data_IF_596843032463
#
_entry.id   IF_596843032463
#
_cell.length_a   1.000
_cell.length_b   1.000
_cell.length_c   1.000
_cell.angle_alpha   90.00
_cell.angle_beta   90.00
_cell.angle_gamma   90.00
#
_symmetry.space_group_name_H-M   'P 1'
#
loop_
_entity.id
_entity.type
_entity.pdbx_description
1 polymer ?
#
# COMPACT_ATOMS: atom_id res chain seq x y z
N UNK A 1 -22.29 21.13 30.54
CA UNK A 1 -21.08 20.58 30.49
C UNK A 1 -19.95 21.48 29.70
N UNK A 2 -18.90 21.97 29.92
CA UNK A 2 -18.18 23.21 29.01
C UNK A 2 -17.76 21.73 27.88
N UNK A 3 -17.77 22.24 26.46
CA UNK A 3 -17.47 21.57 25.48
C UNK A 3 -15.84 21.95 24.49
N UNK A 4 -15.67 22.84 25.49
CA UNK A 4 -13.81 23.05 25.18
C UNK A 4 -12.95 21.98 25.20
N UNK A 5 -13.57 20.72 26.00
CA UNK A 5 -12.53 19.55 25.49
C UNK A 5 -12.49 18.99 23.91
N UNK A 6 -13.51 19.23 23.25
CA UNK A 6 -13.73 18.77 21.80
C UNK A 6 -12.40 20.07 20.82
N UNK A 7 -12.46 21.18 21.17
CA UNK A 7 -11.36 21.50 21.03
C UNK A 7 -9.97 21.22 21.24
N UNK A 8 -9.46 20.38 22.46
CA UNK A 8 -8.46 20.06 22.71
C UNK A 8 -8.28 18.69 22.05
N UNK A 9 -9.07 17.75 21.83
CA UNK A 9 -9.28 16.40 21.47
C UNK A 9 -9.34 16.53 19.65
N UNK A 10 -10.05 17.01 19.18
CA UNK A 10 -10.42 16.59 17.47
C UNK A 10 -9.78 18.13 16.96
N UNK A 11 -9.08 19.07 17.80
CA UNK A 11 -8.12 20.16 17.35
C UNK A 11 -9.45 21.39 16.36
N UNK A 12 -9.12 22.95 16.72
CA UNK A 12 -9.82 23.91 16.76
C UNK A 12 -9.68 24.05 14.89
N UNK A 13 -8.84 23.65 13.85
CA UNK A 13 -8.70 23.46 12.65
C UNK A 13 -9.87 22.47 12.00
N UNK A 14 -10.03 21.58 12.81
CA UNK A 14 -10.63 20.16 12.14
C UNK A 14 -12.14 20.84 12.84
N UNK A 15 -12.11 21.08 14.02
CA UNK A 15 -13.92 21.03 14.30
C UNK A 15 -14.21 22.37 13.87
N UNK A 16 -13.15 23.57 13.38
CA UNK A 16 -14.22 24.47 12.71
C UNK A 16 -15.13 24.24 11.25
N UNK A 17 -14.32 22.91 10.56
CA UNK A 17 -14.78 22.80 9.27
C UNK A 17 -16.73 22.49 9.64
N UNK A 18 -16.70 21.51 11.24
CA UNK A 18 -18.09 21.57 10.68
C UNK A 18 -19.03 22.42 11.53
N UNK A 19 -18.33 23.44 12.72
CA UNK A 19 -18.95 24.25 12.85
C UNK A 19 -19.58 25.59 12.20
N UNK A 20 -19.03 25.90 10.85
CA UNK A 20 -19.01 26.91 9.58
C UNK A 20 -20.39 26.17 9.02
N UNK A 21 -20.70 24.91 8.44
CA UNK A 21 -21.82 24.28 8.22
C UNK A 21 -22.69 24.19 9.44
N UNK A 22 -22.34 23.83 10.65
CA UNK A 22 -23.74 23.89 11.46
C UNK A 22 -23.88 25.28 12.27
N UNK A 23 -23.43 26.20 11.07
CA UNK A 23 -23.90 28.31 11.69
C UNK A 23 -23.46 28.40 13.59
N UNK A 24 -22.25 27.36 13.77
CA UNK A 24 -21.65 27.71 15.15
C UNK A 24 -22.52 26.75 15.98
N UNK A 25 -23.27 26.08 15.68
CA UNK A 25 -24.23 25.59 16.95
C UNK A 25 -23.20 24.03 17.43
N UNK A 26 -22.48 24.35 18.13
CA UNK A 26 -21.36 23.11 18.61
C UNK A 26 -21.74 21.93 18.85
N UNK A 27 -23.00 21.35 19.37
CA UNK A 27 -23.39 20.10 19.89
C UNK A 27 -24.24 19.22 18.03
N UNK A 28 -24.59 20.34 17.23
CA UNK A 28 -24.60 19.39 15.64
C UNK A 28 -23.66 19.64 15.05
N UNK A 29 -22.77 20.11 15.17
CA UNK A 29 -21.07 19.91 14.63
C UNK A 29 -20.87 18.89 15.40
N UNK A 30 -20.46 18.46 16.35
CA UNK A 30 -20.07 17.64 17.24
C UNK A 30 -21.06 16.32 16.26
N UNK A 31 -22.08 16.32 16.05
CA UNK A 31 -22.65 14.93 15.77
C UNK A 31 -22.88 14.79 14.38
N UNK A 32 -22.27 15.83 13.45
CA UNK A 32 -21.89 15.81 12.10
C UNK A 32 -20.60 15.13 11.89
N UNK A 33 -19.80 15.38 13.15
CA UNK A 33 -18.27 15.11 12.82
C UNK A 33 -18.18 13.40 13.62
N UNK A 34 -19.19 13.08 14.41
CA UNK A 34 -19.39 12.13 14.88
C UNK A 34 -20.28 11.12 13.57
N UNK A 35 -21.04 11.65 12.72
CA UNK A 35 -21.71 10.99 12.05
C UNK A 35 -20.30 11.00 10.73
N UNK A 36 -19.50 11.19 10.28
CA UNK A 36 -18.43 11.09 9.18
C UNK A 36 -17.59 10.14 9.79
N UNK A 37 -17.60 10.18 11.48
CA UNK A 37 -16.35 8.96 11.81
C UNK A 37 -17.33 7.64 11.38
N UNK A 38 -18.84 7.50 11.33
CA UNK A 38 -19.40 6.60 11.50
C UNK A 38 -19.44 5.95 10.28
N UNK A 39 -19.83 6.66 9.08
CA UNK A 39 -19.58 6.27 7.61
C UNK A 39 -17.75 5.82 7.15
N UNK A 40 -16.98 6.55 8.00
CA UNK A 40 -15.75 5.92 7.62
C UNK A 40 -15.35 4.50 7.96
N UNK A 41 -16.05 4.40 9.86
CA UNK A 41 -15.93 2.95 10.19
C UNK A 41 -16.36 1.89 9.15
N UNK A 42 -17.53 2.40 8.90
CA UNK A 42 -18.65 1.45 7.88
C UNK A 42 -17.80 0.93 6.81
N UNK A 43 -16.77 2.14 6.08
CA UNK A 43 -16.04 1.57 4.86
C UNK A 43 -14.83 0.24 5.19
N UNK A 44 -14.28 0.26 6.17
CA UNK A 44 -13.02 -0.46 6.82
C UNK A 44 -13.86 -1.35 6.93
N UNK A 45 -14.48 -1.81 7.20
CA UNK A 45 -15.32 -3.16 7.13
C UNK A 45 -14.67 -3.76 5.93
N UNK A 46 -15.24 -3.26 4.81
CA UNK A 46 -15.09 -4.01 3.49
C UNK A 46 -13.93 -3.26 2.99
N UNK A 47 -12.98 -2.25 3.32
CA UNK A 47 -11.80 -2.64 3.01
C UNK A 47 -10.80 -3.63 3.44
N UNK A 48 -11.07 -4.05 4.73
CA UNK A 48 -10.48 -5.17 5.53
C UNK A 48 -10.44 -6.21 4.45
N UNK A 49 -11.56 -6.93 4.28
CA UNK A 49 -11.93 -7.95 3.20
C UNK A 49 -11.07 -7.71 2.02
N UNK A 50 -11.49 -6.65 1.39
CA UNK A 50 -10.48 -6.23 0.03
C UNK A 50 -9.20 -7.22 0.21
N UNK A 51 -8.53 -5.49 1.05
CA UNK A 51 -7.13 -5.98 1.12
C UNK A 51 -6.59 -7.24 1.73
N UNK A 52 -7.16 -8.47 2.46
CA UNK A 52 -7.11 -9.66 1.89
C UNK A 52 -7.17 -10.36 0.43
N UNK A 53 -8.30 -9.86 -0.30
CA UNK A 53 -8.43 -10.39 -1.28
C UNK A 53 -7.74 -10.06 -2.25
N UNK A 54 -7.06 -9.00 -1.85
CA UNK A 54 -6.06 -8.50 -2.92
C UNK A 54 -4.41 -8.56 -2.90
N UNK A 55 -4.54 -8.95 -1.43
CA UNK A 55 -3.06 -9.71 -1.35
C UNK A 55 -2.77 -10.73 -1.73
N UNK A 56 -3.97 -11.60 -1.33
CA UNK A 56 -3.87 -13.25 -2.33
C UNK A 56 -3.67 -13.11 -4.08
N UNK A 57 -4.82 -12.13 -4.38
CA UNK A 57 -4.60 -12.10 -5.77
C UNK A 57 -3.39 -11.34 -6.49
N UNK A 58 -2.60 -10.51 -5.87
CA UNK A 58 -1.32 -10.50 -6.29
C UNK A 58 -0.39 -11.39 -5.85
N UNK A 59 -0.33 -12.14 -5.06
CA UNK A 59 0.64 -13.49 -4.36
C UNK A 59 0.77 -14.48 -5.50
N UNK A 60 -0.64 -14.76 -5.93
CA UNK A 60 -1.10 -16.01 -6.99
C UNK A 60 -0.33 -15.06 -8.43
N UNK A 61 -0.76 -14.21 -8.62
CA UNK A 61 -0.69 -13.77 -10.29
C UNK A 61 0.83 -13.66 -10.32
N UNK A 62 2.03 -12.89 -8.98
CA UNK A 62 3.15 -12.85 -9.47
C UNK A 62 3.58 -14.56 -8.92
N UNK A 63 3.07 -15.07 -7.81
CA UNK A 63 3.69 -16.52 -8.00
C UNK A 63 3.71 -17.36 -9.04
N UNK A 64 2.92 -17.24 -10.06
CA UNK A 64 2.40 -17.88 -11.23
C UNK A 64 3.68 -16.94 -12.41
N UNK A 65 4.06 -16.00 -12.37
CA UNK A 65 4.94 -15.43 -13.23
C UNK A 65 6.64 -15.76 -12.93
N UNK A 66 6.46 -16.61 -11.68
CA UNK A 66 7.80 -16.52 -11.15
C UNK A 66 8.40 -17.34 -11.24
N UNK A 67 9.83 -17.72 -12.04
CA UNK A 67 10.61 -18.92 -12.87
C UNK A 67 11.40 -19.79 -11.52
N UNK A 68 11.25 -18.91 -10.43
CA UNK A 68 11.93 -19.63 -9.72
C UNK A 68 11.08 -20.51 -8.77
N UNK A 69 11.59 -21.84 -7.97
CA UNK A 69 11.12 -22.29 -6.81
C UNK A 69 10.59 -21.58 -5.58
N UNK A 70 11.63 -20.77 -5.48
CA UNK A 70 11.83 -20.09 -4.06
C UNK A 70 10.42 -19.22 -3.96
N UNK A 71 9.99 -19.08 -2.78
CA UNK A 71 8.93 -17.75 -3.02
C UNK A 71 9.40 -16.21 -3.76
N UNK A 72 8.57 -15.82 -4.12
CA UNK A 72 9.30 -14.00 -4.81
C UNK A 72 9.64 -13.42 -4.25
N UNK A 73 8.63 -13.19 -2.57
CA UNK A 73 9.40 -12.81 -1.51
C UNK A 73 10.56 -12.76 -0.25
N UNK A 74 11.05 -14.07 -0.89
CA UNK A 74 11.59 -14.36 -0.28
C UNK A 74 13.44 -14.77 -1.17
N UNK A 75 13.12 -14.62 -1.99
CA UNK A 75 14.33 -14.71 -3.37
C UNK A 75 15.27 -13.19 -3.59
N UNK A 76 16.40 -13.34 -3.54
CA UNK A 76 17.82 -11.75 -3.51
C UNK A 76 17.53 -11.46 -4.81
N UNK A 77 16.99 -12.16 -5.63
CA UNK A 77 16.70 -11.61 -7.24
C UNK A 77 15.17 -11.14 -7.53
N UNK A 78 14.34 -10.75 -6.36
CA UNK A 78 13.09 -10.36 -6.70
C UNK A 78 13.22 -8.61 -6.65
N UNK A 79 12.29 -8.55 -7.75
CA UNK A 79 12.16 -6.63 -7.42
C UNK A 79 11.60 -6.52 -6.35
N UNK A 80 11.13 -7.03 -5.66
CA UNK A 80 10.61 -6.54 -4.42
C UNK A 80 11.44 -6.54 -3.45
N UNK A 81 12.72 -7.04 -3.26
CA UNK A 81 13.44 -6.69 -2.46
C UNK A 81 14.74 -6.48 -2.97
N UNK A 82 14.94 -6.06 -4.29
CA UNK A 82 16.13 -5.83 -4.72
C UNK A 82 16.15 -4.60 -4.82
N UNK A 83 17.42 -3.96 -4.60
CA UNK A 83 17.43 -2.15 -4.47
C UNK A 83 17.06 -1.64 -6.06
N UNK A 84 17.09 -0.74 -6.29
CA UNK A 84 16.37 -0.22 -8.00
C UNK A 84 16.91 1.39 -7.66
N UNK A 85 18.21 1.33 -8.51
CA UNK A 85 18.81 2.72 -8.14
C UNK A 85 18.43 3.49 -9.40
N UNK A 86 17.57 4.72 -9.14
CA UNK A 86 17.08 5.70 -10.26
C UNK A 86 18.74 7.10 -10.21
N UNK A 87 18.80 7.44 -10.92
CA UNK A 87 19.32 8.80 -11.01
C UNK A 87 19.10 9.88 -11.78
N UNK A 88 18.58 11.32 -10.92
CA UNK A 88 17.37 12.73 -11.15
C UNK A 88 18.49 13.55 -11.17
N UNK A 89 18.76 14.28 -12.25
CA UNK A 89 19.18 15.60 -11.99
C UNK A 89 18.52 16.66 -11.57
N UNK A 90 18.93 17.23 -10.27
CA UNK A 90 18.16 18.23 -9.45
C UNK A 90 19.07 19.73 -9.68
N UNK A 91 19.02 20.92 -10.51
CA UNK A 91 19.89 21.87 -10.16
C UNK A 91 21.21 21.65 -10.60
N UNK A 92 21.24 20.16 -11.96
CA UNK A 92 22.61 20.43 -12.59
C UNK A 92 23.48 19.13 -11.71
N UNK A 93 23.16 18.87 -10.60
CA UNK A 93 23.45 17.60 -9.79
C UNK A 93 22.47 16.69 -10.06
N UNK A 94 23.50 15.15 -10.07
CA UNK A 94 23.11 14.24 -10.28
C UNK A 94 23.08 13.81 -8.79
N UNK A 95 21.98 13.22 -8.11
CA UNK A 95 21.38 12.05 -7.06
C UNK A 95 20.70 11.07 -7.67
N UNK A 96 21.39 10.31 -7.05
CA UNK A 96 21.32 8.35 -7.08
C UNK A 96 19.97 8.58 -5.65
N UNK A 97 18.81 7.97 -6.24
CA UNK A 97 18.15 7.36 -5.11
C UNK A 97 17.18 5.59 -5.29
N UNK A 98 17.88 4.67 -4.54
CA UNK A 98 16.99 3.65 -4.39
C UNK A 98 15.41 4.00 -4.58
N UNK A 99 15.07 3.78 -5.57
CA UNK A 99 13.57 4.09 -5.75
C UNK A 99 12.97 3.41 -4.80
N UNK A 100 13.25 2.23 -4.72
CA UNK A 100 12.17 0.48 -3.89
C UNK A 100 12.79 0.55 -2.20
N UNK A 101 13.78 1.46 -2.00
CA UNK A 101 13.56 1.45 -0.21
C UNK A 101 12.56 0.63 -0.01
N UNK A 102 11.49 1.99 0.41
CA UNK A 102 10.52 1.75 1.07
C UNK A 102 9.99 0.61 1.02
N UNK A 103 10.21 0.08 -0.14
CA UNK A 103 8.91 -0.98 -0.41
C UNK A 103 10.09 -2.70 0.59
N UNK A 104 11.35 -2.50 -0.17
CA UNK A 104 12.01 -3.18 0.56
C UNK A 104 12.31 -3.22 1.95
N UNK A 105 12.10 -2.26 2.79
CA UNK A 105 12.54 -1.99 4.12
C UNK A 105 10.92 -2.73 4.73
N UNK A 106 10.04 -2.42 4.10
CA UNK A 106 8.36 -3.05 4.07
C UNK A 106 8.34 -4.26 4.73
N UNK A 107 9.12 -5.25 3.43
CA UNK A 107 9.67 -6.44 3.51
C UNK A 107 10.51 -7.14 4.34
N UNK A 108 11.27 -6.15 4.47
CA UNK A 108 12.82 -6.69 5.57
C UNK A 108 11.98 -6.74 7.51
N UNK A 109 10.70 -5.41 7.28
CA UNK A 109 10.43 -5.51 8.53
C UNK A 109 9.30 -6.73 9.06
N UNK A 110 8.64 -7.02 7.95
CA UNK A 110 7.38 -8.07 8.12
C UNK A 110 8.50 -9.46 8.02
N UNK A 111 9.55 -9.66 7.02
CA UNK A 111 10.24 -10.71 7.47
C UNK A 111 10.75 -11.33 9.05
N UNK A 112 11.08 -10.21 9.62
CA UNK A 112 11.54 -9.51 10.73
C UNK A 112 10.58 -9.83 11.89
N UNK A 113 9.33 -9.86 11.12
CA UNK A 113 8.18 -10.13 12.88
C UNK A 113 7.58 -11.42 12.52
N UNK A 114 7.40 -12.21 11.37
CA UNK A 114 7.34 -13.38 10.76
C UNK A 114 8.76 -14.35 11.44
N UNK A 115 9.30 -14.39 12.15
CA UNK A 115 10.53 -15.04 12.51
C UNK A 115 11.82 -15.42 11.57
N UNK A 116 12.42 -14.15 10.87
CA UNK A 116 13.43 -14.06 9.61
C UNK A 116 13.70 -15.50 8.87
N UNK A 117 14.73 -16.22 8.85
CA UNK A 117 15.08 -17.68 8.08
C UNK A 117 13.97 -18.37 8.13
N UNK A 118 13.09 -18.60 9.01
CA UNK A 118 12.01 -19.39 8.94
C UNK A 118 10.65 -19.03 8.40
N UNK A 119 10.55 -17.05 8.04
CA UNK A 119 9.34 -16.88 7.62
C UNK A 119 8.43 -17.15 6.47
N UNK A 120 7.31 -17.95 6.62
CA UNK A 120 6.45 -18.33 6.32
C UNK A 120 5.36 -17.50 5.43
N UNK A 121 6.29 -17.22 3.74
CA UNK A 121 5.10 -16.14 2.68
C UNK A 121 3.99 -15.36 3.07
N UNK A 122 3.51 -16.48 3.33
CA UNK A 122 1.92 -16.17 3.40
C UNK A 122 1.80 -15.68 5.02
N UNK A 123 2.35 -15.57 5.98
CA UNK A 123 2.61 -15.09 7.24
C UNK A 123 2.97 -13.35 6.86
N UNK A 124 4.21 -13.27 6.36
CA UNK A 124 4.75 -12.26 5.60
C UNK A 124 3.79 -11.42 4.52
N UNK A 125 3.16 -11.52 3.67
CA UNK A 125 2.27 -11.39 3.04
C UNK A 125 1.12 -10.94 3.75
N UNK A 126 0.50 -11.77 4.97
CA UNK A 126 -0.35 -11.06 6.19
C UNK A 126 0.06 -9.62 6.68
N UNK A 127 1.60 -9.15 6.85
CA UNK A 127 1.83 -8.01 7.44
C UNK A 127 1.65 -6.88 6.42
N UNK A 128 1.81 -6.92 5.04
CA UNK A 128 1.60 -5.85 4.16
C UNK A 128 0.21 -5.19 4.33
N UNK A 129 0.32 -3.63 4.74
CA UNK A 129 -0.78 -2.76 4.48
C UNK A 129 -1.02 -2.92 2.54
N UNK A 130 -2.17 -2.23 2.51
CA UNK A 130 -2.92 -1.94 1.33
C UNK A 130 -1.51 -0.55 0.18
N UNK A 131 -1.11 0.29 1.53
CA UNK A 131 0.19 0.60 0.94
C UNK A 131 1.46 0.22 0.27
N UNK A 132 1.48 -0.81 0.70
CA UNK A 132 2.57 -1.64 0.26
C UNK A 132 2.02 -2.19 -1.32
N UNK A 133 1.19 -2.49 -1.78
CA UNK A 133 0.64 -3.03 -2.93
C UNK A 133 0.43 -1.67 -3.95
N UNK A 134 0.09 -0.40 -3.45
CA UNK A 134 0.29 0.25 -4.47
C UNK A 134 1.84 0.79 -4.78
N UNK A 135 2.65 0.82 -3.78
CA UNK A 135 3.80 0.61 -4.32
C UNK A 135 4.28 0.12 -5.45
N UNK A 136 4.28 -1.59 -4.89
CA UNK A 136 4.54 -2.78 -5.79
C UNK A 136 4.07 -2.25 -7.34
N UNK A 137 3.19 -1.62 -7.64
CA UNK A 137 2.58 -1.35 -9.27
C UNK A 137 2.56 -0.22 -9.41
N UNK A 138 3.65 0.99 -8.83
CA UNK A 138 3.61 2.36 -9.40
C UNK A 138 4.83 2.73 -10.47
N UNK A 139 5.06 3.18 -11.33
CA UNK A 139 5.64 3.34 -12.41
C UNK A 139 7.19 4.28 -12.26
N UNK A 140 7.41 4.37 -10.44
CA UNK A 140 8.67 3.91 -10.20
C UNK A 140 9.19 2.30 -10.95
N UNK A 141 8.65 1.47 -11.03
CA UNK A 141 8.61 0.00 -11.59
C UNK A 141 8.20 0.56 -13.32
N UNK A 142 8.74 1.14 -13.95
CA UNK A 142 8.50 1.42 -15.70
C UNK A 142 9.69 0.57 -16.02
N UNK A 143 9.10 -0.49 -16.46
CA UNK A 143 9.53 -2.17 -16.62
C UNK A 143 9.58 -2.78 -15.05
N UNK A 144 9.55 -2.43 -13.96
CA UNK A 144 10.32 -3.52 -13.26
C UNK A 144 9.95 -3.72 -11.66
N UNK A 145 8.74 -4.43 -11.97
CA UNK A 145 8.54 -5.78 -10.82
C UNK A 145 7.81 -6.59 -11.98
N UNK A 146 6.84 -6.48 -12.59
CA UNK A 146 5.31 -6.93 -13.29
C UNK A 146 6.05 -7.12 -14.61
N UNK A 147 6.64 -6.32 -15.30
CA UNK A 147 7.55 -5.88 -16.79
C UNK A 147 8.72 -6.80 -16.49
N UNK A 148 9.53 -7.32 -15.63
CA UNK A 148 10.83 -8.23 -15.71
C UNK A 148 10.13 -9.48 -15.18
N UNK A 149 9.24 -9.74 -14.83
CA UNK A 149 8.46 -11.14 -14.87
C UNK A 149 8.41 -11.84 -16.31
N UNK A 150 9.04 -12.85 -16.93
CA UNK A 150 8.44 -13.26 -18.33
C UNK A 150 7.62 -13.16 -18.59
N UNK A 151 7.44 -12.61 -19.60
CA UNK A 151 5.96 -12.33 -20.57
C UNK A 151 6.20 -14.02 -21.53
N UNK A 152 5.89 -14.80 -20.93
CA UNK A 152 5.16 -15.79 -21.21
C UNK A 152 3.88 -15.47 -22.17
N UNK A 153 4.14 -15.31 -23.22
CA UNK A 153 3.90 -14.98 -24.86
C UNK A 153 1.76 -15.04 -24.51
N UNK A 154 1.35 -14.19 -24.66
CA UNK A 154 -0.61 -14.10 -24.78
C UNK A 154 -0.72 -14.50 -25.84
N UNK A 155 -1.28 -15.78 -26.18
CA UNK A 155 -1.51 -16.71 -27.26
C UNK A 155 -1.83 -15.63 -28.30
N UNK A 156 -1.80 -15.04 -29.71
CA UNK A 156 -2.56 -14.60 -30.24
C UNK A 156 -3.33 -15.10 -31.40
N UNK A 157 -4.42 -15.23 -30.64
CA UNK A 157 -5.87 -16.18 -30.96
C UNK A 157 -5.70 -16.06 -32.42
N UNK A 158 -5.40 -17.55 -33.38
CA UNK A 158 -5.76 -17.76 -34.24
C UNK A 158 -7.24 -17.11 -34.78
N UNK A 159 -7.22 -16.24 -35.70
CA UNK A 159 -8.28 -15.41 -36.40
C UNK A 159 -8.79 -16.41 -37.38
N UNK A 160 -9.19 -17.51 -37.43
CA UNK A 160 -10.14 -18.39 -38.75
C UNK A 160 -10.88 -17.35 -39.54
N UNK A 161 -10.06 -17.10 -40.89
CA UNK A 161 -11.46 -16.37 -41.83
C UNK A 161 -10.80 -17.26 -43.33
#
# INVERSE_FOLDING_TARGET
MSDQWIDSWLGVARFQRYLDECAGDRAKALDLYEWNVEAGQALMHDIAHFEVALRNAYDAAISAAWPHEKHWLLHPESPAVMSIWRTKTVQGIKRGSDVNFRTRKSVDDAIRSCGYGKANPGKVIAEFSFGFWRQLTNECHGEGCLGALPAHSVSQGHRAA
#
